data_IF_607087109493
#
_entry.id   IF_607087109493
#
_cell.length_a   1.000
_cell.length_b   1.000
_cell.length_c   1.000
_cell.angle_alpha   90.00
_cell.angle_beta   90.00
_cell.angle_gamma   90.00
#
_symmetry.space_group_name_H-M   'P 1'
#
loop_
_entity.id
_entity.type
_entity.pdbx_description
1 polymer ?
#
# COMPACT_ATOMS: atom_id res chain seq x y z
N UNK A 1 -7.52 10.06 6.67
CA UNK A 1 -7.65 9.82 7.71
C UNK A 1 -6.71 10.65 8.58
N UNK A 2 -6.44 11.11 10.03
CA UNK A 2 -5.48 11.88 10.96
C UNK A 2 -4.15 11.18 10.88
N UNK A 3 -3.30 11.92 10.40
CA UNK A 3 -1.81 11.51 10.30
C UNK A 3 -1.51 12.06 12.46
N UNK A 4 -1.28 11.16 12.83
CA UNK A 4 -0.33 10.90 14.65
C UNK A 4 1.08 10.90 14.16
N UNK A 5 1.60 11.77 14.08
CA UNK A 5 3.47 11.91 14.34
C UNK A 5 3.95 11.87 16.00
N UNK A 6 4.10 10.40 16.22
CA UNK A 6 4.35 10.21 17.46
C UNK A 6 6.21 9.55 17.12
N UNK A 7 6.99 10.05 17.52
CA UNK A 7 8.16 9.98 17.63
C UNK A 7 8.67 9.49 18.89
N UNK A 8 8.15 8.44 19.64
CA UNK A 8 8.43 8.65 21.12
C UNK A 8 9.75 7.34 21.51
N UNK A 9 10.91 8.30 22.00
CA UNK A 9 11.76 8.00 22.58
C UNK A 9 11.82 7.11 23.91
N UNK A 10 12.41 5.59 23.39
CA UNK A 10 12.47 4.99 24.89
C UNK A 10 14.02 4.91 25.02
N UNK A 11 13.90 4.56 26.43
CA UNK A 11 15.43 5.05 26.56
C UNK A 11 16.56 3.91 26.20
N UNK A 12 16.61 3.08 25.48
CA UNK A 12 17.47 2.72 24.70
C UNK A 12 17.22 3.36 22.79
N UNK A 13 18.62 3.06 22.68
CA UNK A 13 18.47 3.34 20.91
C UNK A 13 17.85 2.87 19.87
N UNK A 14 16.38 2.73 20.20
CA UNK A 14 15.33 2.34 18.89
C UNK A 14 14.77 3.48 18.47
N UNK A 15 15.21 3.14 17.38
CA UNK A 15 14.28 4.36 16.35
C UNK A 15 13.40 3.47 15.71
N UNK A 16 11.41 3.91 15.69
CA UNK A 16 10.43 3.33 15.42
C UNK A 16 10.57 4.63 13.92
N UNK A 17 10.36 3.93 12.53
CA UNK A 17 9.43 4.69 11.30
C UNK A 17 8.49 4.56 10.94
N UNK A 18 7.53 5.07 11.24
CA UNK A 18 6.25 4.62 10.50
C UNK A 18 6.40 5.04 9.19
N UNK A 19 6.16 4.62 7.55
CA UNK A 19 6.55 4.92 6.35
C UNK A 19 5.21 4.46 5.64
N UNK A 20 4.19 5.08 5.09
CA UNK A 20 2.86 4.88 4.19
C UNK A 20 4.12 4.71 3.08
N UNK A 21 3.33 3.63 2.83
CA UNK A 21 3.90 2.70 1.43
C UNK A 21 2.89 3.81 -0.06
N UNK A 22 1.52 4.15 0.63
CA UNK A 22 1.47 4.70 -0.36
C UNK A 22 1.99 5.92 -1.58
N UNK A 23 2.85 6.57 -0.23
CA UNK A 23 3.81 7.74 -0.46
C UNK A 23 5.20 7.48 -1.62
N UNK A 24 4.79 5.94 -1.74
CA UNK A 24 5.84 5.64 -2.94
C UNK A 24 4.98 4.79 -4.14
N UNK A 25 3.93 4.48 -3.73
CA UNK A 25 3.00 3.21 -4.83
C UNK A 25 1.71 4.05 -4.59
N UNK A 26 1.47 4.96 -5.61
CA UNK A 26 0.19 5.79 -5.09
C UNK A 26 -0.81 4.62 -6.59
N UNK A 27 -1.09 3.70 -6.27
CA UNK A 27 -2.08 2.72 -6.84
C UNK A 27 -2.54 1.87 -5.96
N UNK A 28 -3.61 1.35 -6.21
CA UNK A 28 -4.01 0.02 -5.36
C UNK A 28 -3.66 -1.29 -5.08
N UNK A 29 -3.92 -2.25 -4.45
CA UNK A 29 -2.83 -3.16 -4.05
C UNK A 29 -3.12 -4.25 -5.32
N UNK A 30 -4.58 -4.43 -5.50
CA UNK A 30 -5.04 -5.13 -6.71
C UNK A 30 -3.99 -4.83 -8.19
N UNK A 31 -3.93 -3.46 -8.36
CA UNK A 31 -3.31 -3.09 -9.44
C UNK A 31 -1.40 -3.69 -9.31
N UNK A 32 -1.33 -2.83 -7.49
CA UNK A 32 0.07 -3.48 -7.69
C UNK A 32 0.55 -4.98 -7.83
N UNK A 33 -0.57 -5.67 -6.93
CA UNK A 33 -0.47 -7.49 -7.01
C UNK A 33 -0.40 -7.80 -8.81
N UNK A 34 -0.99 -7.51 -9.34
CA UNK A 34 -0.93 -7.80 -10.86
C UNK A 34 -0.01 -7.35 -11.50
N UNK A 35 1.11 -7.05 -10.82
CA UNK A 35 2.37 -6.33 -11.78
C UNK A 35 3.40 -6.83 -11.26
N UNK A 36 3.28 -7.92 -10.24
CA UNK A 36 4.05 -9.56 -9.98
C UNK A 36 3.68 -10.32 -10.10
N UNK A 37 4.82 -10.96 -10.81
CA UNK A 37 5.24 -12.46 -10.92
C UNK A 37 5.08 -13.05 -9.93
N UNK A 38 4.36 -14.45 -10.30
CA UNK A 38 3.81 -15.51 -9.63
C UNK A 38 5.45 -16.08 -9.13
N UNK A 39 6.28 -16.09 -9.08
CA UNK A 39 7.86 -16.35 -8.81
C UNK A 39 8.40 -15.77 -8.10
N UNK A 40 7.71 -13.97 -7.96
CA UNK A 40 8.14 -13.17 -7.11
C UNK A 40 7.04 -12.89 -5.55
N UNK A 41 6.46 -13.92 -5.63
CA UNK A 41 5.38 -13.66 -4.17
C UNK A 41 6.16 -15.23 -3.47
N UNK A 42 7.47 -14.78 -3.03
CA UNK A 42 8.80 -15.83 -2.26
C UNK A 42 7.92 -16.08 -0.72
N UNK A 43 7.21 -14.85 -0.28
CA UNK A 43 7.51 -14.87 0.88
C UNK A 43 6.07 -15.13 1.29
N UNK A 44 5.14 -14.78 0.36
CA UNK A 44 3.51 -15.73 0.81
C UNK A 44 3.54 -16.78 0.40
N UNK A 45 4.22 -17.28 -0.73
CA UNK A 45 4.48 -18.95 -0.88
C UNK A 45 5.04 -19.62 0.17
N UNK A 46 6.07 -19.13 0.50
CA UNK A 46 6.96 -20.02 2.06
C UNK A 46 6.05 -20.08 3.27
N UNK A 47 4.71 -19.15 3.36
CA UNK A 47 3.80 -18.99 4.70
C UNK A 47 2.94 -20.00 4.09
N UNK A 48 2.18 -19.98 2.91
CA UNK A 48 1.64 -21.03 2.37
C UNK A 48 1.90 -22.36 1.59
N UNK A 49 3.08 -22.75 2.08
CA UNK A 49 3.42 -23.91 1.03
C UNK A 49 3.16 -25.09 1.43
N UNK A 50 2.11 -25.41 2.30
CA UNK A 50 0.89 -26.62 2.19
C UNK A 50 -0.38 -26.50 1.68
N UNK A 51 -0.43 -24.71 0.54
CA UNK A 51 -1.78 -24.87 0.14
C UNK A 51 -1.49 -25.45 -1.45
N UNK A 52 -2.62 -26.35 -1.85
CA UNK A 52 -2.55 -26.16 -3.54
C UNK A 52 -1.98 -24.73 -4.49
N UNK A 53 -1.49 -25.02 -5.73
CA UNK A 53 -1.49 -23.52 -6.73
C UNK A 53 -2.57 -23.15 -6.74
N UNK A 54 -3.72 -23.70 -7.13
CA UNK A 54 -4.69 -23.11 -7.28
C UNK A 54 -5.61 -22.38 -5.95
N UNK A 55 -5.33 -23.05 -4.46
CA UNK A 55 -5.47 -22.31 -3.86
C UNK A 55 -4.80 -20.75 -2.92
N UNK A 56 -3.66 -21.03 -3.27
CA UNK A 56 -2.34 -20.09 -3.60
C UNK A 56 -2.97 -18.87 -4.64
N UNK A 57 -3.16 -19.44 -5.48
CA UNK A 57 -3.74 -18.45 -6.83
C UNK A 57 -4.85 -17.48 -6.14
N UNK A 58 -5.68 -18.11 -5.01
CA UNK A 58 -6.95 -17.49 -4.81
C UNK A 58 -6.72 -16.31 -3.70
N UNK A 59 -5.21 -16.65 -2.77
CA UNK A 59 -4.57 -15.48 -2.07
C UNK A 59 -3.50 -14.42 -2.50
N UNK A 60 -3.50 -14.51 -4.02
CA UNK A 60 -2.52 -13.71 -4.69
C UNK A 60 -3.86 -12.57 -5.30
N UNK A 61 -4.69 -12.52 -5.36
CA UNK A 61 -5.68 -11.29 -5.82
C UNK A 61 -5.49 -10.82 -4.15
N UNK A 62 -6.52 -9.30 -4.64
CA UNK A 62 -6.85 -8.76 -3.26
C UNK A 62 -8.52 -9.30 -2.76
N UNK A 63 -7.84 -9.01 -1.48
CA UNK A 63 -9.15 -9.93 -0.29
C UNK A 63 -10.34 -8.58 -0.48
N UNK A 64 -11.09 -9.10 0.12
CA UNK A 64 -12.88 -8.63 0.37
C UNK A 64 -12.83 -8.81 1.87
N UNK A 65 -13.25 -8.06 2.18
CA UNK A 65 -13.93 -7.57 3.70
C UNK A 65 -14.60 -6.69 4.07
N UNK A 66 -15.87 -6.93 4.61
CA UNK A 66 -17.19 -6.05 5.47
C UNK A 66 -16.54 -5.35 6.55
N UNK A 67 -15.83 -4.24 6.59
CA UNK A 67 -15.58 -3.35 7.20
C UNK A 67 -16.43 -2.83 8.08
N UNK A 68 -17.84 -2.05 7.30
CA UNK A 68 -18.74 -1.79 7.67
C UNK A 68 -19.59 -2.52 8.69
N UNK A 69 -19.85 -3.84 8.55
CA UNK A 69 -20.27 -5.06 9.47
C UNK A 69 -19.62 -4.97 10.83
N UNK A 70 -18.64 -5.26 10.48
CA UNK A 70 -17.54 -5.57 12.16
C UNK A 70 -17.22 -4.18 12.89
N UNK A 71 -18.60 -3.69 13.10
CA UNK A 71 -18.65 -3.06 14.13
C UNK A 71 -17.83 -3.31 15.70
N UNK A 72 -18.23 -4.47 15.93
CA UNK A 72 -17.78 -4.88 17.53
C UNK A 72 -17.67 -6.41 17.45
N UNK A 73 -17.03 -6.90 18.85
CA UNK A 73 -16.23 -8.05 18.50
C UNK A 73 -17.02 -9.57 18.69
N UNK A 74 -18.12 -9.22 18.72
CA UNK A 74 -19.29 -10.39 18.77
C UNK A 74 -19.07 -11.04 17.32
N UNK A 75 -19.37 -9.83 16.29
CA UNK A 75 -19.69 -10.23 15.26
C UNK A 75 -18.36 -11.05 14.41
N UNK A 76 -17.69 -10.67 15.18
CA UNK A 76 -16.03 -11.75 14.45
C UNK A 76 -16.58 -13.29 14.76
N UNK A 77 -17.51 -13.59 15.99
CA UNK A 77 -17.97 -14.86 16.17
C UNK A 77 -18.82 -15.32 14.99
N UNK A 78 -19.07 -15.07 14.22
CA UNK A 78 -20.34 -15.05 13.59
C UNK A 78 -19.54 -16.36 12.63
N UNK A 79 -20.63 -17.34 12.12
CA UNK A 79 -20.31 -18.66 11.30
C UNK A 79 -20.56 -18.58 10.47
N UNK A 80 -20.74 -17.46 10.03
CA UNK A 80 -21.37 -17.40 8.38
C UNK A 80 -20.71 -15.87 7.85
N UNK A 81 -20.16 -15.79 6.54
CA UNK A 81 -19.89 -14.92 5.67
C UNK A 81 -21.17 -13.91 5.97
N UNK A 82 -21.55 -12.57 6.28
CA UNK A 82 -22.28 -11.80 5.87
C UNK A 82 -22.75 -11.78 4.32
N UNK A 83 -24.26 -11.38 4.04
CA UNK A 83 -24.77 -11.50 3.08
C UNK A 83 -24.06 -9.63 1.78
N UNK A 84 -24.15 -10.05 0.65
CA UNK A 84 -22.92 -8.96 -0.12
C UNK A 84 -23.38 -7.44 0.10
N UNK A 85 -24.74 -7.07 0.88
CA UNK A 85 -25.03 -5.64 1.38
C UNK A 85 -24.57 -5.28 1.97
N UNK A 86 -24.03 -6.11 3.23
CA UNK A 86 -22.97 -5.95 4.31
C UNK A 86 -21.61 -5.67 4.27
N UNK A 87 -21.45 -5.65 2.92
CA UNK A 87 -20.14 -5.33 2.24
C UNK A 87 -19.88 -3.61 1.64
N UNK A 88 -20.93 -2.80 2.06
CA UNK A 88 -21.30 -1.50 1.68
C UNK A 88 -19.46 -0.67 2.26
N UNK A 89 -18.85 0.43 1.21
CA UNK A 89 -18.16 0.88 2.20
C UNK A 89 -18.26 2.29 2.33
N UNK A 90 -18.54 2.82 3.71
CA UNK A 90 -19.01 4.24 3.55
C UNK A 90 -17.97 5.56 2.93
N UNK A 91 -16.67 4.60 2.32
CA UNK A 91 -15.87 5.33 1.77
C UNK A 91 -15.90 5.46 0.26
N UNK A 92 -16.25 4.97 -0.68
CA UNK A 92 -16.61 4.55 -1.72
C UNK A 92 -18.33 5.12 -1.99
N UNK A 93 -18.91 5.01 -1.24
CA UNK A 93 -20.76 4.57 -1.17
C UNK A 93 -21.23 3.54 -1.77
N UNK A 94 -20.72 2.73 -2.39
CA UNK A 94 -20.88 1.26 -2.91
C UNK A 94 -20.78 0.46 -2.27
N UNK A 95 -21.39 -0.40 -2.89
CA UNK A 95 -21.31 -2.34 -2.33
C UNK A 95 -20.22 -3.26 -3.31
N UNK A 96 -19.89 -3.90 -2.53
CA UNK A 96 -19.01 -4.67 -3.69
C UNK A 96 -19.37 -5.46 -4.83
N UNK A 97 -18.59 -5.48 -5.76
CA UNK A 97 -18.98 -6.06 -7.01
C UNK A 97 -19.49 -7.36 -6.78
N UNK A 98 -20.01 -7.95 -7.95
CA UNK A 98 -20.77 -9.73 -7.84
C UNK A 98 -19.31 -10.35 -7.85
N UNK A 99 -18.49 -10.22 -8.23
CA UNK A 99 -17.35 -10.86 -8.63
C UNK A 99 -16.19 -10.98 -7.29
N UNK A 100 -16.09 -10.03 -6.67
CA UNK A 100 -15.61 -9.55 -5.66
C UNK A 100 -16.43 -10.49 -4.57
N UNK A 101 -17.62 -10.11 -4.47
CA UNK A 101 -18.30 -11.12 -3.74
C UNK A 101 -18.11 -12.73 -3.56
N UNK A 102 -17.73 -12.94 -5.07
CA UNK A 102 -18.07 -14.58 -5.08
C UNK A 102 -16.71 -15.10 -4.88
N UNK A 103 -15.46 -14.40 -4.95
CA UNK A 103 -14.44 -14.38 -4.65
C UNK A 103 -14.08 -14.53 -3.10
N UNK A 104 -15.07 -13.63 -2.11
CA UNK A 104 -15.08 -13.75 -0.53
C UNK A 104 -15.49 -14.81 -0.43
N UNK A 105 -16.86 -15.73 -1.10
CA UNK A 105 -17.63 -16.89 -0.98
C UNK A 105 -16.74 -18.07 -1.10
N UNK A 106 -15.73 -17.57 -2.37
CA UNK A 106 -14.66 -19.15 -2.68
C UNK A 106 -13.66 -18.78 -1.71
N UNK A 107 -13.33 -17.75 -1.25
CA UNK A 107 -12.20 -18.22 -0.31
C UNK A 107 -12.23 -18.52 1.37
N UNK A 108 -13.79 -17.92 1.46
CA UNK A 108 -14.73 -18.65 2.68
C UNK A 108 -14.59 -20.01 2.85
N UNK A 109 -15.06 -20.91 1.75
CA UNK A 109 -15.38 -22.32 1.18
C UNK A 109 -13.95 -22.85 1.37
N UNK A 110 -13.14 -22.21 0.55
CA UNK A 110 -12.17 -23.18 0.25
C UNK A 110 -11.15 -23.35 1.46
N UNK A 111 -11.07 -22.59 2.31
CA UNK A 111 -10.36 -22.43 3.47
C UNK A 111 -10.79 -22.90 4.70
N UNK A 112 -12.22 -22.97 4.41
CA UNK A 112 -12.95 -23.98 5.54
C UNK A 112 -13.15 -22.78 6.45
N UNK A 113 -13.63 -21.42 6.81
CA UNK A 113 -13.49 -20.81 7.76
C UNK A 113 -14.53 -21.36 8.52
N UNK A 114 -14.61 -21.36 9.37
CA UNK A 114 -15.62 -21.23 10.63
C UNK A 114 -16.42 -19.92 10.91
N UNK A 115 -15.60 -19.34 11.24
CA UNK A 115 -15.40 -17.65 11.86
C UNK A 115 -15.47 -16.73 11.03
N UNK A 116 -15.93 -15.70 11.44
CA UNK A 116 -15.41 -14.27 10.59
C UNK A 116 -14.46 -14.04 11.39
N UNK A 117 -13.54 -13.92 12.01
CA UNK A 117 -12.27 -14.22 13.04
C UNK A 117 -11.09 -14.96 12.46
N UNK A 118 -11.67 -16.23 11.30
CA UNK A 118 -10.70 -16.91 10.83
C UNK A 118 -10.82 -16.34 9.47
N UNK A 119 -11.62 -15.86 9.26
CA UNK A 119 -11.72 -15.19 7.90
C UNK A 119 -11.09 -13.76 7.80
N UNK A 120 -10.82 -12.72 8.99
CA UNK A 120 -10.55 -11.80 9.23
C UNK A 120 -8.92 -11.46 9.26
N UNK A 121 -8.75 -12.99 10.12
CA UNK A 121 -7.10 -12.80 10.26
C UNK A 121 -6.08 -13.75 8.88
N UNK A 122 -7.15 -14.49 8.27
CA UNK A 122 -6.55 -14.95 6.90
C UNK A 122 -6.40 -13.61 5.70
N UNK A 123 -7.54 -12.41 5.97
CA UNK A 123 -7.60 -11.46 5.02
C UNK A 123 -6.40 -10.94 5.28
N UNK A 124 -6.20 -10.29 6.67
CA UNK A 124 -5.33 -9.39 7.18
C UNK A 124 -3.77 -9.63 7.04
N UNK A 125 -3.35 -11.73 6.82
CA UNK A 125 -2.77 -11.90 6.43
C UNK A 125 -2.22 -11.72 5.45
N UNK A 126 -3.05 -12.28 4.34
CA UNK A 126 -2.91 -12.24 3.25
C UNK A 126 -2.41 -10.71 2.61
N UNK A 127 -3.40 -10.31 3.02
CA UNK A 127 -3.43 -8.62 2.49
C UNK A 127 -1.99 -7.84 3.31
N UNK A 128 -1.59 -7.70 4.26
CA UNK A 128 -0.34 -7.78 4.48
C UNK A 128 0.97 -8.21 4.01
N UNK A 129 1.17 -9.55 3.62
CA UNK A 129 1.75 -10.30 2.74
C UNK A 129 2.19 -9.34 1.66
N UNK A 130 1.18 -9.79 0.95
CA UNK A 130 1.19 -8.88 -0.44
C UNK A 130 1.66 -7.66 -0.61
N UNK A 131 1.22 -7.01 0.42
CA UNK A 131 1.75 -5.38 0.22
C UNK A 131 3.26 -4.56 0.84
N UNK A 132 3.73 -5.84 1.74
CA UNK A 132 4.83 -5.83 2.70
C UNK A 132 6.00 -6.52 1.95
N UNK A 133 5.59 -7.82 1.85
CA UNK A 133 6.78 -8.54 1.26
C UNK A 133 6.64 -8.65 -0.15
N UNK A 134 6.00 -8.80 -1.02
CA UNK A 134 5.79 -9.05 -2.22
C UNK A 134 5.78 -7.86 -3.30
N UNK A 135 5.01 -6.73 -3.05
CA UNK A 135 5.09 -5.33 -3.52
C UNK A 135 6.12 -4.48 -3.18
N UNK A 136 6.40 -4.19 -2.01
CA UNK A 136 7.40 -3.13 -1.23
C UNK A 136 8.93 -3.99 -1.24
N UNK A 137 8.93 -4.86 -1.32
CA UNK A 137 10.42 -5.37 -0.97
C UNK A 137 10.95 -5.67 -2.13
N UNK A 138 9.99 -6.30 -3.75
CA UNK A 138 10.17 -6.14 -5.13
C UNK A 138 10.60 -4.69 -5.76
N UNK A 139 9.62 -3.87 -5.30
CA UNK A 139 10.06 -2.51 -5.61
C UNK A 139 11.41 -2.23 -4.85
N UNK A 140 12.15 -2.51 -3.85
CA UNK A 140 12.90 -2.21 -3.28
C UNK A 140 13.99 -2.67 -3.83
N UNK A 141 14.17 -3.83 -3.91
CA UNK A 141 15.18 -4.87 -5.08
C UNK A 141 15.38 -4.01 -6.27
N UNK A 142 14.29 -3.45 -6.73
CA UNK A 142 13.88 -2.91 -8.24
C UNK A 142 15.06 -1.50 -7.82
N UNK A 143 14.84 -0.64 -6.99
CA UNK A 143 15.34 0.51 -6.67
C UNK A 143 16.49 0.28 -6.45
N UNK A 144 17.15 -0.39 -5.40
CA UNK A 144 18.58 -1.10 -4.86
C UNK A 144 19.44 -1.18 -6.25
N UNK A 145 18.78 -2.10 -7.09
CA UNK A 145 19.64 -2.72 -8.18
C UNK A 145 19.41 -1.67 -9.38
N UNK A 146 18.97 -0.02 -9.53
CA UNK A 146 18.41 0.30 -10.77
C UNK A 146 19.67 1.50 -10.38
N UNK A 147 19.45 2.33 -9.19
CA UNK A 147 19.76 3.80 -8.30
C UNK A 147 20.84 3.47 -7.40
N UNK A 148 21.28 2.43 -6.77
CA UNK A 148 22.03 1.93 -5.71
C UNK A 148 21.03 2.67 -4.04
N UNK A 149 19.97 2.94 -4.24
CA UNK A 149 19.75 3.61 -3.08
C UNK A 149 18.48 2.33 -2.59
N UNK A 150 17.95 2.63 -1.57
CA UNK A 150 17.15 1.62 -0.64
C UNK A 150 16.10 2.93 0.10
N UNK A 151 14.35 2.90 -0.91
CA UNK A 151 13.70 3.62 -0.60
C UNK A 151 12.94 3.66 0.65
N UNK A 152 13.40 2.58 1.38
CA UNK A 152 12.82 2.50 3.19
C UNK A 152 13.62 3.63 4.19
N UNK A 153 14.65 3.93 3.63
CA UNK A 153 15.33 5.31 4.36
C UNK A 153 14.71 6.57 3.61
N UNK A 154 14.16 6.60 2.59
CA UNK A 154 13.16 7.86 2.71
C UNK A 154 11.71 7.88 3.05
N UNK A 155 10.73 9.38 3.11
CA UNK A 155 9.68 8.99 3.66
C UNK A 155 8.74 9.87 2.22
N UNK A 156 9.32 9.48 1.11
CA UNK A 156 8.39 9.87 -0.12
C UNK A 156 8.84 9.37 -1.20
N UNK A 157 8.34 8.97 -2.47
CA UNK A 157 9.28 8.42 -4.05
C UNK A 157 9.55 10.07 -4.18
N UNK A 158 9.02 11.54 -4.32
CA UNK A 158 9.67 12.17 -4.47
C UNK A 158 10.94 13.12 -4.05
N UNK A 159 11.20 12.37 -2.78
CA UNK A 159 12.46 12.25 -2.04
C UNK A 159 13.76 11.58 -2.10
N UNK A 160 13.39 10.43 -2.52
CA UNK A 160 13.87 9.40 -3.27
C UNK A 160 14.77 9.84 -4.76
N UNK A 161 13.62 9.99 -5.26
CA UNK A 161 13.94 10.26 -6.89
C UNK A 161 14.80 11.55 -6.80
N UNK A 162 14.17 12.73 -6.00
CA UNK A 162 15.62 13.54 -5.77
C UNK A 162 17.13 13.96 -5.91
N UNK A 163 17.25 12.41 -4.94
CA UNK A 163 18.48 12.47 -4.78
C UNK A 163 19.28 11.16 -5.44
N UNK A 164 18.37 10.34 -6.08
CA UNK A 164 18.45 9.52 -7.22
C UNK A 164 19.10 10.01 -8.39
N UNK A 165 18.63 11.60 -8.65
CA UNK A 165 18.38 12.62 -9.60
C UNK A 165 20.78 12.84 -9.27
N UNK A 166 21.03 13.80 -8.32
CA UNK A 166 21.50 14.13 -7.88
C UNK A 166 23.02 13.05 -7.59
N UNK A 167 22.55 11.95 -7.52
CA UNK A 167 23.64 10.85 -7.68
C UNK A 167 24.13 10.78 -8.83
N UNK A 168 23.09 10.63 -9.83
CA UNK A 168 23.04 10.52 -11.18
C UNK A 168 23.60 11.66 -12.14
N UNK A 169 23.20 12.99 -12.13
CA UNK A 169 23.76 14.09 -12.26
C UNK A 169 25.73 14.62 -11.75
N UNK A 170 25.49 14.22 -10.62
CA UNK A 170 26.57 14.38 -10.05
C UNK A 170 26.98 16.15 -9.53
N UNK A 171 25.76 16.91 -9.68
CA UNK A 171 25.96 17.92 -9.63
C UNK A 171 25.41 18.37 -7.98
N UNK A 172 26.13 19.46 -7.63
CA UNK A 172 25.84 20.05 -5.90
C UNK A 172 25.38 20.77 -6.72
N UNK A 173 23.80 21.22 -5.91
CA UNK A 173 23.39 22.46 -6.19
C UNK A 173 23.87 23.54 -5.00
N UNK A 174 24.20 24.65 -5.61
CA UNK A 174 24.33 25.79 -4.85
C UNK A 174 22.80 26.38 -4.25
N UNK A 175 22.68 26.38 -2.93
CA UNK A 175 21.64 27.17 -2.09
C UNK A 175 21.62 28.11 -2.46
N UNK A 176 20.59 28.56 -2.62
CA UNK A 176 19.79 30.01 -3.03
C UNK A 176 19.77 30.80 -1.66
N UNK A 177 21.00 32.09 -1.72
CA UNK A 177 21.03 32.38 -0.49
C UNK A 177 19.89 33.91 0.06
N UNK A 178 19.17 33.98 -0.79
CA UNK A 178 18.35 35.63 -0.78
C UNK A 178 16.89 34.67 -0.85
N UNK A 179 15.99 35.13 -0.43
CA UNK A 179 14.38 35.04 -0.20
C UNK A 179 14.01 35.85 -1.49
N UNK A 180 14.52 37.05 -2.28
CA UNK A 180 14.26 37.10 -3.36
C UNK A 180 14.55 36.53 -4.40
N UNK A 181 15.05 35.37 -4.64
CA UNK A 181 15.55 34.06 -5.52
C UNK A 181 14.64 33.84 -5.58
N UNK A 182 13.98 32.93 -3.84
CA UNK A 182 12.91 32.27 -4.05
C UNK A 182 11.82 32.67 -4.68
N UNK A 183 11.82 33.84 -4.20
CA UNK A 183 10.32 34.53 -4.63
C UNK A 183 10.01 34.60 -5.91
N UNK A 184 11.39 35.11 -6.79
CA UNK A 184 11.40 35.07 -8.40
C UNK A 184 11.24 33.94 -8.88
N UNK A 185 11.52 32.82 -8.62
CA UNK A 185 10.81 31.32 -8.93
C UNK A 185 9.95 31.08 -9.11
N UNK A 186 9.31 31.15 -7.23
CA UNK A 186 8.13 30.95 -7.04
C UNK A 186 6.96 31.77 -7.78
N UNK A 187 6.88 32.97 -8.09
CA UNK A 187 6.30 34.13 -8.97
C UNK A 187 6.13 33.20 -10.31
N UNK A 188 7.77 32.93 -11.23
CA UNK A 188 7.50 32.71 -12.49
C UNK A 188 6.90 31.13 -12.79
N UNK A 189 7.03 30.58 -11.60
CA UNK A 189 6.01 29.16 -11.59
C UNK A 189 4.83 29.16 -11.56
N UNK A 190 4.38 30.45 -10.56
CA UNK A 190 3.01 30.15 -10.22
C UNK A 190 2.08 31.21 -12.01
N UNK A 191 2.89 31.99 -12.02
CA UNK A 191 2.15 32.76 -13.64
C UNK A 191 2.10 32.10 -14.99
N UNK A 192 3.25 31.00 -14.85
CA UNK A 192 2.85 29.90 -16.05
C UNK A 192 1.83 29.07 -15.75
N UNK A 193 1.77 28.83 -14.52
CA UNK A 193 0.72 27.41 -14.22
C UNK A 193 -1.10 28.49 -13.63
N UNK A 194 -0.73 29.68 -13.92
CA UNK A 194 -1.96 30.71 -14.33
C UNK A 194 -1.91 30.94 -15.30
N UNK A 195 -1.12 30.83 -16.64
CA UNK A 195 -1.57 31.15 -17.85
C UNK A 195 -1.74 30.24 -18.37
N UNK A 196 -1.86 28.83 -18.13
CA UNK A 196 -2.37 27.72 -18.50
C UNK A 196 -3.91 27.46 -18.46
N UNK A 197 -4.19 27.36 -16.87
CA UNK A 197 -5.33 27.69 -16.91
C UNK A 197 -6.52 28.76 -17.08
N UNK A 198 -5.66 29.67 -18.25
CA UNK A 198 -6.59 30.97 -18.45
C UNK A 198 -6.84 30.64 -20.19
N UNK A 199 -6.53 29.27 -20.31
CA UNK A 199 -6.92 29.27 -21.86
C UNK A 199 -7.81 28.11 -22.19
N UNK A 200 -8.14 27.56 -21.03
CA UNK A 200 -9.83 26.95 -20.83
C UNK A 200 -11.37 28.11 -20.93
#
# INVERSE_FOLDING_TARGET
>A
MLTMQMAKKWQNHVQLRFIDSFKFLSSSLDKLASFLNKDKLKTLRSEFAHLSTDDFALLTRKGVFPYEYVDRAEKLEDTRLPPRESFYSSLTGETVSESDYAHAVNVWQRFDNKTLSEYSDLYLKTDVLLLTDDVFENFRDSCINSYGFDPAYYYTLSGFTWDTMLKHMRINFEVLPNIDMVMFIEHGISDVRNGILSQE
#
